data_IF_528133403128
#
_entry.id   IF_528133403128
#
_cell.length_a   1.000
_cell.length_b   1.000
_cell.length_c   1.000
_cell.angle_alpha   90.00
_cell.angle_beta   90.00
_cell.angle_gamma   90.00
#
_symmetry.space_group_name_H-M   'P 1'
#
loop_
_entity.id
_entity.type
_entity.pdbx_description
1 polymer ?
#
# COMPACT_ATOMS: atom_id res chain seq x y z
N UNK A 1 -19.02 -12.30 -13.38
CA UNK A 1 -18.10 -13.62 -13.11
C UNK A 1 -18.46 -14.65 -11.90
N UNK A 2 -18.54 -13.91 -10.47
CA UNK A 2 -18.54 -14.74 -9.11
C UNK A 2 -19.96 -15.09 -8.98
N UNK A 3 -20.93 -14.00 -9.21
CA UNK A 3 -22.11 -14.67 -9.38
C UNK A 3 -22.45 -15.90 -9.67
N UNK A 4 -21.94 -15.83 -11.76
CA UNK A 4 -22.08 -16.75 -12.54
C UNK A 4 -21.59 -18.10 -11.60
N UNK A 5 -20.25 -18.49 -11.17
CA UNK A 5 -19.57 -19.46 -10.15
C UNK A 5 -20.20 -19.78 -9.53
N UNK A 6 -20.89 -18.98 -8.43
CA UNK A 6 -21.84 -19.41 -7.26
C UNK A 6 -22.85 -20.11 -7.51
N UNK A 7 -23.99 -18.98 -8.64
CA UNK A 7 -25.23 -20.05 -8.81
C UNK A 7 -24.92 -21.36 -9.49
N UNK A 8 -23.52 -21.66 -10.48
CA UNK A 8 -23.42 -23.28 -10.73
C UNK A 8 -22.74 -23.87 -9.70
N UNK A 9 -22.32 -23.56 -8.54
CA UNK A 9 -21.73 -24.28 -7.10
C UNK A 9 -20.70 -24.88 -8.21
N UNK A 10 -19.57 -24.06 -8.93
CA UNK A 10 -18.41 -24.83 -8.82
C UNK A 10 -17.27 -23.06 -9.06
N UNK A 11 -17.32 -22.95 -7.78
CA UNK A 11 -16.68 -21.67 -7.17
C UNK A 11 -14.84 -22.37 -7.01
N UNK A 12 -13.92 -22.18 -7.73
CA UNK A 12 -12.87 -22.10 -7.13
C UNK A 12 -12.55 -21.22 -6.11
N UNK A 13 -11.00 -21.27 -5.88
CA UNK A 13 -10.33 -20.65 -4.54
C UNK A 13 -10.34 -19.10 -5.14
N UNK A 14 -10.59 -17.94 -4.31
CA UNK A 14 -10.86 -16.80 -4.44
C UNK A 14 -9.90 -15.89 -3.52
N UNK A 15 -9.64 -15.15 -4.06
CA UNK A 15 -9.06 -13.77 -2.62
C UNK A 15 -9.78 -12.29 -3.39
N UNK A 16 -10.40 -11.99 -2.12
CA UNK A 16 -10.75 -10.82 -1.61
C UNK A 16 -9.65 -10.17 -1.06
N UNK A 17 -9.52 -9.01 -1.78
CA UNK A 17 -8.78 -7.88 -1.76
C UNK A 17 -9.51 -6.81 -1.46
N UNK A 18 -9.02 -5.60 -0.68
CA UNK A 18 -9.38 -4.12 -0.05
C UNK A 18 -9.77 -3.63 0.57
N UNK A 19 -10.15 -2.52 1.43
CA UNK A 19 -9.82 -1.45 2.62
C UNK A 19 -11.52 -2.00 3.41
N UNK A 20 -10.77 -2.17 4.85
CA UNK A 20 -11.27 -2.64 5.74
C UNK A 20 -13.26 -2.56 5.50
N UNK A 21 -13.81 -3.14 6.03
CA UNK A 21 -15.32 -2.78 5.80
C UNK A 21 -15.65 -2.96 4.71
N UNK A 22 -15.37 -3.33 3.57
CA UNK A 22 -16.27 -3.45 2.16
C UNK A 22 -17.02 -4.67 2.17
N UNK A 23 -17.01 -5.51 3.47
CA UNK A 23 -17.88 -6.79 3.75
C UNK A 23 -16.98 -8.34 3.05
N UNK A 24 -15.66 -8.24 2.81
CA UNK A 24 -15.21 -9.22 2.62
C UNK A 24 -15.58 -10.78 3.32
N UNK A 25 -15.88 -10.29 4.67
CA UNK A 25 -16.36 -11.96 5.74
C UNK A 25 -17.46 -11.68 5.40
N UNK A 26 -18.24 -10.77 4.48
CA UNK A 26 -19.57 -11.24 4.80
C UNK A 26 -20.29 -11.56 3.45
N UNK A 27 -19.42 -11.23 2.64
CA UNK A 27 -19.53 -12.11 0.93
C UNK A 27 -18.98 -13.80 1.04
N UNK A 28 -17.57 -13.54 1.40
CA UNK A 28 -17.27 -15.61 2.10
C UNK A 28 -18.58 -16.25 2.73
N UNK A 29 -19.22 -15.52 3.69
CA UNK A 29 -20.53 -16.16 4.18
C UNK A 29 -21.69 -16.65 3.39
N UNK A 30 -22.11 -15.40 2.60
CA UNK A 30 -22.74 -15.60 1.28
C UNK A 30 -22.81 -16.44 0.66
N UNK A 31 -21.24 -16.94 0.08
CA UNK A 31 -21.06 -17.56 -0.44
C UNK A 31 -21.39 -19.11 0.18
N UNK A 32 -21.03 -19.40 0.90
CA UNK A 32 -20.90 -20.05 1.89
C UNK A 32 -22.01 -20.96 1.60
N UNK A 33 -23.06 -20.09 2.60
CA UNK A 33 -24.70 -20.58 2.25
C UNK A 33 -25.26 -20.50 1.11
N UNK A 34 -24.95 -19.92 0.11
CA UNK A 34 -25.23 -20.56 -1.36
C UNK A 34 -25.08 -21.77 -1.81
N UNK A 35 -23.49 -22.17 -1.16
CA UNK A 35 -23.39 -23.51 -2.01
C UNK A 35 -23.54 -24.77 -1.05
N UNK A 36 -23.27 -25.70 -1.49
CA UNK A 36 -23.02 -27.11 -0.72
C UNK A 36 -22.27 -27.71 0.07
N UNK A 37 -20.94 -26.63 0.26
CA UNK A 37 -19.58 -26.61 0.57
C UNK A 37 -19.89 -26.69 1.92
N UNK A 38 -19.52 -27.25 3.31
CA UNK A 38 -19.26 -26.88 4.72
C UNK A 38 -17.65 -25.23 4.58
N UNK A 39 -18.79 -24.94 5.66
CA UNK A 39 -17.55 -23.64 6.06
C UNK A 39 -16.88 -23.85 7.15
N UNK A 40 -15.78 -23.22 6.76
CA UNK A 40 -14.78 -23.04 8.23
C UNK A 40 -13.88 -21.88 7.76
N UNK A 41 -13.76 -21.59 9.04
CA UNK A 41 -12.99 -20.56 9.27
C UNK A 41 -11.73 -20.20 10.20
N UNK A 42 -10.98 -19.70 9.70
CA UNK A 42 -9.24 -19.68 10.20
C UNK A 42 -8.98 -17.40 9.93
N UNK A 43 -8.58 -16.98 11.18
CA UNK A 43 -8.13 -15.84 11.27
C UNK A 43 -6.51 -16.19 11.49
N UNK A 44 -5.89 -15.50 10.15
CA UNK A 44 -4.63 -15.58 10.23
C UNK A 44 -3.77 -15.14 11.39
N UNK A 45 -4.21 -14.04 11.45
CA UNK A 45 -3.27 -13.48 13.19
C UNK A 45 -3.52 -14.33 14.37
N UNK A 46 -4.55 -15.36 14.43
CA UNK A 46 -4.21 -16.08 15.61
C UNK A 46 -4.14 -17.89 15.34
N UNK A 47 -4.47 -18.00 14.48
CA UNK A 47 -4.35 -19.35 13.41
C UNK A 47 -2.96 -20.14 13.63
N UNK A 48 -2.51 -21.19 14.48
CA UNK A 48 -1.45 -21.85 14.49
C UNK A 48 -1.49 -23.13 13.29
N UNK A 49 -0.46 -23.50 12.84
CA UNK A 49 0.17 -24.83 12.52
C UNK A 49 -1.15 -25.67 12.52
N UNK A 50 -1.23 -26.33 14.03
CA UNK A 50 -2.08 -26.96 14.10
C UNK A 50 -3.70 -27.02 13.92
N UNK A 51 -3.93 -25.35 13.75
CA UNK A 51 -5.49 -25.49 13.54
C UNK A 51 -5.84 -25.65 11.81
N UNK A 52 -4.58 -25.25 10.95
CA UNK A 52 -5.20 -25.65 9.96
C UNK A 52 -4.64 -27.21 9.62
N UNK A 53 -3.74 -27.82 10.23
CA UNK A 53 -4.08 -29.69 10.49
C UNK A 53 -5.41 -30.32 10.56
N UNK A 54 -5.78 -29.26 11.95
CA UNK A 54 -7.16 -30.27 12.15
C UNK A 54 -8.03 -29.50 10.89
N UNK A 55 -8.55 -28.29 10.52
CA UNK A 55 -9.32 -28.00 9.49
C UNK A 55 -8.78 -29.29 8.25
N UNK A 56 -7.55 -29.44 7.92
CA UNK A 56 -7.43 -30.19 6.46
C UNK A 56 -7.89 -31.41 7.12
N UNK A 57 -7.91 -31.92 7.97
CA UNK A 57 -8.06 -33.38 8.46
C UNK A 57 -9.86 -33.53 8.64
N UNK A 58 -10.35 -32.62 9.30
CA UNK A 58 -11.57 -32.38 8.90
C UNK A 58 -12.68 -32.38 7.49
N UNK A 59 -11.88 -31.58 6.45
CA UNK A 59 -12.12 -31.20 5.30
C UNK A 59 -12.27 -33.08 4.87
N UNK A 60 -10.36 -33.38 4.71
CA UNK A 60 -10.28 -35.21 4.17
C UNK A 60 -11.72 -35.92 4.82
N UNK A 61 -11.93 -36.14 5.89
CA UNK A 61 -12.99 -37.00 6.66
C UNK A 61 -14.25 -36.26 5.65
N UNK A 62 -15.30 -35.38 5.44
CA UNK A 62 -15.93 -34.53 4.94
C UNK A 62 -16.40 -35.51 3.66
N UNK A 63 -14.75 -34.87 2.45
CA UNK A 63 -14.61 -35.80 1.20
C UNK A 63 -15.21 -37.00 1.30
N UNK A 64 -14.21 -37.67 2.17
CA UNK A 64 -14.29 -39.30 2.24
C UNK A 64 -15.77 -39.63 2.62
N UNK A 65 -16.60 -39.38 3.80
CA UNK A 65 -17.66 -39.93 4.08
C UNK A 65 -18.97 -39.47 3.71
N UNK A 66 -18.69 -38.04 2.81
CA UNK A 66 -19.99 -36.96 2.46
C UNK A 66 -19.99 -36.71 1.27
N UNK A 67 -18.99 -36.88 0.59
CA UNK A 67 -18.54 -36.44 -0.66
C UNK A 67 -18.46 -34.67 -0.63
N UNK A 68 -18.77 -33.97 0.56
CA UNK A 68 -18.63 -32.64 0.92
C UNK A 68 -17.48 -32.09 0.93
N UNK A 69 -17.44 -30.47 0.09
CA UNK A 69 -16.19 -29.57 -0.06
C UNK A 69 -16.35 -29.22 1.35
N UNK A 70 -15.46 -28.95 1.59
CA UNK A 70 -14.92 -27.64 2.51
C UNK A 70 -14.50 -26.03 2.15
N UNK A 71 -15.40 -25.15 2.46
CA UNK A 71 -14.70 -23.73 1.70
C UNK A 71 -13.87 -23.32 3.11
N UNK A 72 -12.72 -23.01 2.75
CA UNK A 72 -11.65 -22.80 4.40
C UNK A 72 -11.88 -21.14 3.86
N UNK A 73 -12.33 -20.28 5.00
CA UNK A 73 -12.49 -18.81 4.80
C UNK A 73 -11.06 -18.09 5.52
N UNK A 74 -10.25 -17.54 4.90
CA UNK A 74 -8.70 -17.20 5.78
C UNK A 74 -8.89 -15.44 5.84
N UNK A 75 -9.37 -15.17 6.98
CA UNK A 75 -9.27 -13.62 7.09
C UNK A 75 -7.90 -13.16 7.16
N UNK A 76 -7.20 -12.50 6.69
CA UNK A 76 -5.77 -11.48 6.77
C UNK A 76 -5.14 -12.08 6.20
N UNK A 77 -5.50 -13.11 5.28
CA UNK A 77 -4.28 -14.37 4.44
C UNK A 77 -2.90 -13.56 4.39
N UNK A 78 -2.48 -12.71 4.66
CA UNK A 78 -1.59 -12.07 4.43
C UNK A 78 -0.66 -12.15 5.67
N UNK A 79 -1.21 -12.43 6.56
CA UNK A 79 -0.17 -13.00 7.79
C UNK A 79 -0.31 -14.35 8.04
N UNK A 80 -0.09 -15.38 7.17
CA UNK A 80 0.24 -16.43 7.38
C UNK A 80 1.73 -16.35 6.19
N UNK A 81 2.41 -17.02 7.23
CA UNK A 81 4.09 -17.12 6.75
C UNK A 81 4.07 -17.97 5.71
N UNK A 82 5.05 -18.02 4.54
CA UNK A 82 4.97 -18.57 3.13
C UNK A 82 4.87 -20.19 3.55
N UNK A 83 5.81 -20.54 4.98
CA UNK A 83 5.35 -22.10 4.74
C UNK A 83 4.03 -22.59 5.27
N UNK A 84 3.33 -21.82 5.62
CA UNK A 84 1.91 -22.08 6.49
C UNK A 84 1.07 -21.77 4.93
N UNK A 85 1.12 -20.52 3.93
CA UNK A 85 0.69 -20.47 3.01
C UNK A 85 0.74 -21.80 1.98
N UNK A 86 2.09 -22.67 2.00
CA UNK A 86 2.34 -23.46 1.17
C UNK A 86 2.02 -24.98 1.73
N UNK A 87 1.32 -24.54 3.24
CA UNK A 87 1.08 -25.87 3.56
C UNK A 87 -0.20 -25.97 3.03
N UNK A 88 -1.25 -25.14 2.83
CA UNK A 88 -2.72 -25.52 1.70
C UNK A 88 -2.74 -25.48 0.22
N UNK A 89 -1.68 -25.61 -0.23
CA UNK A 89 -1.55 -25.84 -1.65
C UNK A 89 -1.86 -26.68 -2.10
N UNK A 90 -0.88 -28.13 -2.12
CA UNK A 90 -1.57 -29.36 -2.02
C UNK A 90 -2.99 -29.69 -2.14
N UNK A 91 -3.71 -29.31 -0.65
CA UNK A 91 -5.27 -29.17 -0.25
C UNK A 91 -6.20 -28.22 -1.22
N UNK A 92 -5.58 -27.41 -1.81
CA UNK A 92 -6.63 -26.27 -2.53
C UNK A 92 -6.22 -27.27 -3.94
N UNK A 93 -5.16 -27.71 -4.70
CA UNK A 93 -4.85 -28.76 -5.75
C UNK A 93 -5.37 -29.33 -6.07
N UNK A 94 -5.80 -30.65 -5.35
CA UNK A 94 -6.60 -31.50 -5.10
C UNK A 94 -8.31 -31.27 -4.62
N UNK A 95 -8.17 -30.02 -4.47
CA UNK A 95 -9.97 -29.76 -4.06
C UNK A 95 -10.40 -30.05 -3.16
N UNK A 96 -9.64 -30.54 -2.26
CA UNK A 96 -10.13 -30.46 -0.60
C UNK A 96 -10.47 -29.76 0.07
N UNK A 97 -9.71 -28.26 -0.21
CA UNK A 97 -10.51 -27.63 -0.11
C UNK A 97 -10.95 -26.57 -1.50
N UNK A 98 -11.55 -25.52 -0.47
CA UNK A 98 -12.16 -24.57 -1.87
C UNK A 98 -11.64 -22.92 -0.97
N UNK A 99 -10.82 -22.38 -1.29
CA UNK A 99 -9.83 -21.48 -0.68
C UNK A 99 -10.50 -20.06 -0.68
N UNK A 100 -11.22 -19.29 -0.20
CA UNK A 100 -11.58 -18.47 0.08
C UNK A 100 -10.98 -17.28 1.14
N UNK A 101 -9.89 -16.48 0.48
CA UNK A 101 -8.53 -15.93 1.50
C UNK A 101 -9.85 -14.03 1.08
N UNK A 102 -9.19 -14.00 2.34
CA UNK A 102 -9.24 -11.62 2.53
C UNK A 102 -8.10 -11.47 3.22
N UNK A 103 -7.85 -10.02 2.22
CA UNK A 103 -6.77 -9.12 2.51
C UNK A 103 -6.43 -7.95 2.83
N UNK A 104 -6.27 -6.81 3.55
CA UNK A 104 -6.37 -5.90 3.40
C UNK A 104 -5.08 -5.06 2.23
N UNK A 105 -4.24 -6.27 2.21
CA UNK A 105 -3.00 -5.93 1.68
C UNK A 105 -2.75 -6.26 -0.09
N UNK A 106 -1.92 -5.92 -0.72
CA UNK A 106 -2.40 -6.60 -2.16
C UNK A 106 -1.27 -7.74 -2.35
N UNK A 107 -2.36 -8.93 -2.76
CA UNK A 107 -1.86 -10.38 -2.70
C UNK A 107 -0.74 -10.24 -3.91
N UNK A 108 -0.72 -9.62 -4.48
CA UNK A 108 0.50 -9.88 -5.64
C UNK A 108 1.63 -9.79 -4.83
N UNK A 109 1.92 -9.02 -3.57
CA UNK A 109 3.70 -8.78 -2.98
C UNK A 109 2.96 -9.63 -1.49
N UNK A 110 1.79 -10.05 -1.14
CA UNK A 110 1.89 -10.44 0.69
C UNK A 110 1.91 -11.94 0.05
N UNK A 111 0.72 -12.14 -0.83
CA UNK A 111 0.51 -14.12 -0.91
C UNK A 111 1.39 -14.86 -1.84
N UNK A 112 2.00 -16.56 -1.49
CA UNK A 112 2.34 -17.12 -2.17
C UNK A 112 1.70 -17.26 -3.87
N UNK A 113 2.99 -16.87 -4.57
CA UNK A 113 2.29 -17.05 -6.14
C UNK A 113 1.88 -18.21 -6.97
N UNK A 114 2.06 -19.20 -5.63
CA UNK A 114 1.83 -20.58 -6.38
C UNK A 114 -0.15 -20.61 -6.31
N UNK A 115 -0.24 -20.08 -4.67
CA UNK A 115 -2.02 -19.89 -4.16
C UNK A 115 -2.84 -18.86 -5.42
N UNK A 116 -1.82 -17.74 -5.64
CA UNK A 116 -2.47 -16.42 -6.46
C UNK A 116 -2.91 -17.47 -8.15
N UNK A 117 -2.29 -17.85 -8.33
CA UNK A 117 -2.09 -18.76 -9.57
C UNK A 117 -3.26 -19.62 -9.63
N UNK A 118 -3.75 -19.90 -8.36
CA UNK A 118 -4.82 -20.79 -8.32
C UNK A 118 -6.19 -20.40 -8.05
N UNK A 119 -6.19 -19.40 -7.70
CA UNK A 119 -7.09 -17.89 -7.42
C UNK A 119 -7.85 -17.06 -7.89
N UNK A 120 -8.52 -16.68 -8.24
CA UNK A 120 -9.19 -15.62 -8.92
C UNK A 120 -9.43 -14.26 -7.95
N UNK A 121 -8.67 -13.32 -8.34
CA UNK A 121 -8.45 -12.11 -7.30
C UNK A 121 -10.01 -11.21 -7.66
N UNK A 122 -10.39 -10.81 -6.30
CA UNK A 122 -11.38 -9.93 -6.10
C UNK A 122 -11.10 -8.43 -5.66
N UNK A 123 -10.74 -7.14 -6.19
CA UNK A 123 -10.76 -6.17 -5.74
C UNK A 123 -12.31 -5.57 -5.22
N UNK A 124 -12.61 -5.07 -3.86
CA UNK A 124 -13.75 -4.73 -3.54
C UNK A 124 -12.85 -3.33 -2.99
N UNK A 125 -14.05 -2.43 -3.84
CA UNK A 125 -13.95 -1.18 -3.48
C UNK A 125 -14.33 -0.18 -2.89
N UNK A 126 -13.67 0.69 -1.87
CA UNK A 126 -14.77 1.24 -0.66
C UNK A 126 -16.30 1.49 -1.15
N UNK A 127 -17.21 1.08 -0.39
CA UNK A 127 -18.62 1.20 -0.58
C UNK A 127 -19.09 3.27 -0.79
N UNK A 128 -19.78 3.27 -1.99
CA UNK A 128 -20.53 4.41 -2.19
C UNK A 128 -20.81 5.32 -0.89
N UNK A 129 -21.26 6.15 -0.71
CA UNK A 129 -22.12 6.94 0.27
C UNK A 129 -23.55 6.41 0.48
N UNK A 130 -23.85 6.20 -0.72
CA UNK A 130 -25.77 5.96 -1.20
C UNK A 130 -25.77 4.30 -0.44
N UNK A 131 -24.41 3.86 -0.61
CA UNK A 131 -24.64 2.31 -0.40
C UNK A 131 -24.50 2.01 1.09
N UNK A 132 -23.71 3.09 2.00
CA UNK A 132 -23.76 2.95 3.41
C UNK A 132 -24.95 3.59 3.66
N UNK A 133 -25.39 4.72 2.88
CA UNK A 133 -27.01 5.06 3.60
C UNK A 133 -27.98 4.06 3.82
N UNK A 134 -28.21 2.92 2.86
CA UNK A 134 -28.80 2.02 2.57
C UNK A 134 -29.03 1.05 3.33
N UNK A 135 -27.58 0.84 3.98
CA UNK A 135 -27.12 -0.21 4.96
C UNK A 135 -27.36 0.62 6.62
N UNK A 136 -27.46 2.03 6.44
CA UNK A 136 -27.68 2.47 8.19
C UNK A 136 -29.40 2.42 8.03
N UNK A 137 -30.13 2.50 7.08
CA UNK A 137 -31.20 2.97 6.97
C UNK A 137 -32.13 0.99 7.23
N UNK A 138 -31.60 0.34 6.57
CA UNK A 138 -31.84 -1.09 6.78
C UNK A 138 -31.40 -1.79 7.95
N UNK A 139 -30.24 -1.48 8.55
CA UNK A 139 -29.95 -1.26 9.97
C UNK A 139 -30.82 -0.91 11.41
N UNK A 140 -31.76 0.10 11.07
CA UNK A 140 -32.68 0.68 12.01
C UNK A 140 -33.72 0.16 11.55
N UNK A 141 -34.39 -0.61 10.16
CA UNK A 141 -35.58 -1.00 10.13
C UNK A 141 -35.68 -2.40 10.28
N UNK A 142 -34.59 -3.53 10.51
CA UNK A 142 -34.76 -4.81 9.84
C UNK A 142 -35.17 -5.37 11.12
N UNK A 143 -36.09 -5.48 12.45
CA UNK A 143 -36.29 -6.36 13.16
C UNK A 143 -35.65 -7.40 13.69
N UNK A 144 -34.88 -8.42 12.81
CA UNK A 144 -34.36 -9.52 12.58
C UNK A 144 -32.81 -9.65 13.36
N UNK A 145 -32.04 -8.70 12.03
CA UNK A 145 -30.61 -8.60 11.85
C UNK A 145 -30.15 -7.14 12.05
N UNK A 146 -31.48 -6.45 12.56
CA UNK A 146 -31.14 -5.11 12.57
C UNK A 146 -31.52 -4.71 14.52
N UNK A 147 -31.85 -3.26 14.45
CA UNK A 147 -32.19 -2.52 15.46
C UNK A 147 -33.42 -2.04 15.48
N UNK A 148 -34.22 -2.58 14.61
CA UNK A 148 -35.36 -2.51 14.30
C UNK A 148 -36.03 -2.58 15.37
N UNK A 149 -36.28 -3.03 16.38
CA UNK A 149 -36.75 -3.75 17.65
C UNK A 149 -37.32 -2.69 18.77
N UNK A 150 -36.16 -1.52 18.37
CA UNK A 150 -35.99 -0.23 19.31
C UNK A 150 -36.58 1.37 18.80
N UNK A 151 -37.65 0.61 17.59
CA UNK A 151 -38.37 1.96 17.37
C UNK A 151 -37.49 3.22 17.24
N UNK A 152 -36.29 3.13 16.08
CA UNK A 152 -35.52 4.33 16.25
C UNK A 152 -35.74 5.43 14.74
N UNK A 153 -35.17 6.25 15.17
CA UNK A 153 -35.78 7.39 14.13
C UNK A 153 -34.70 8.39 13.91
N UNK A 154 -33.92 7.90 12.57
CA UNK A 154 -32.61 8.31 11.94
C UNK A 154 -32.70 9.21 11.10
N UNK A 155 -32.48 10.83 11.74
CA UNK A 155 -32.65 12.17 11.12
C UNK A 155 -31.91 12.18 9.86
N UNK A 156 -32.34 13.03 8.76
CA UNK A 156 -31.63 12.57 7.24
C UNK A 156 -30.49 13.33 7.36
N UNK A 157 -30.21 14.22 7.67
CA UNK A 157 -28.66 14.56 8.17
C UNK A 157 -27.76 13.99 8.87
N UNK A 158 -28.03 13.41 10.07
CA UNK A 158 -27.03 12.47 10.85
C UNK A 158 -27.00 11.40 10.36
N UNK A 159 -27.96 10.64 9.18
CA UNK A 159 -27.85 9.26 8.08
C UNK A 159 -26.60 9.73 6.57
N UNK A 160 -26.54 11.03 6.37
CA UNK A 160 -25.62 11.57 5.29
C UNK A 160 -24.50 11.64 6.21
N UNK A 161 -24.27 12.33 7.47
CA UNK A 161 -22.69 12.49 7.94
C UNK A 161 -22.14 11.46 8.48
N UNK A 162 -22.66 10.32 9.19
CA UNK A 162 -22.60 9.01 9.21
C UNK A 162 -21.88 8.74 7.89
N UNK A 163 -22.70 8.41 6.78
CA UNK A 163 -22.26 7.94 5.30
C UNK A 163 -20.81 8.46 5.20
N UNK A 164 -21.06 9.59 4.91
CA UNK A 164 -19.47 10.29 4.40
C UNK A 164 -18.64 9.96 5.25
N UNK A 165 -18.94 10.61 6.64
CA UNK A 165 -17.56 10.15 8.12
C UNK A 165 -17.00 8.53 7.86
N UNK A 166 -17.92 7.67 7.82
CA UNK A 166 -17.51 6.46 7.26
C UNK A 166 -16.17 6.30 5.78
N UNK A 167 -16.49 6.83 5.10
CA UNK A 167 -15.88 6.91 3.95
C UNK A 167 -15.38 5.53 3.64
N UNK A 168 -16.44 4.74 3.07
CA UNK A 168 -16.67 3.41 2.32
C UNK A 168 -16.67 2.60 3.20
N UNK A 169 -16.13 2.52 4.60
CA UNK A 169 -16.38 1.77 5.73
C UNK A 169 -17.58 1.55 6.28
N UNK A 170 -18.77 0.50 6.19
CA UNK A 170 -19.73 0.21 6.67
C UNK A 170 -19.73 -0.33 8.47
N UNK A 171 -18.34 -0.76 8.04
CA UNK A 171 -18.59 -1.43 9.71
C UNK A 171 -17.95 -0.27 11.12
N UNK A 172 -17.53 1.00 10.57
CA UNK A 172 -17.43 1.85 11.13
C UNK A 172 -18.86 2.79 10.86
N UNK A 173 -19.66 2.94 10.20
CA UNK A 173 -21.22 3.58 10.11
C UNK A 173 -21.95 2.55 10.90
N UNK A 174 -22.30 0.94 10.55
CA UNK A 174 -22.91 0.91 11.74
C UNK A 174 -22.49 0.17 12.89
N UNK A 175 -21.41 0.60 13.33
CA UNK A 175 -20.74 0.50 14.59
C UNK A 175 -20.81 1.43 15.67
N UNK A 176 -21.12 3.07 14.61
CA UNK A 176 -21.73 4.47 15.00
C UNK A 176 -23.36 4.62 15.79
N UNK A 177 -23.90 3.75 14.60
CA UNK A 177 -25.59 4.13 14.34
C UNK A 177 -25.50 3.04 15.85
N UNK A 178 -25.28 1.93 15.68
CA UNK A 178 -25.96 0.71 17.00
C UNK A 178 -25.13 1.23 18.57
N UNK A 179 -24.16 2.16 18.27
CA UNK A 179 -23.43 3.01 19.85
C UNK A 179 -24.44 4.02 20.31
N UNK A 180 -25.10 4.80 18.77
CA UNK A 180 -25.82 5.86 19.10
C UNK A 180 -27.34 5.63 20.03
N UNK A 181 -28.00 4.40 19.55
CA UNK A 181 -28.88 3.67 19.58
C UNK A 181 -29.21 2.74 20.55
N UNK A 182 -27.80 2.50 22.06
CA UNK A 182 -27.72 2.17 22.54
C UNK A 182 -27.44 2.86 23.55
N UNK A 183 -27.51 3.70 23.60
CA UNK A 183 -26.91 4.98 24.48
C UNK A 183 -27.66 6.03 24.21
N UNK A 184 -28.60 6.14 23.61
CA UNK A 184 -29.29 7.23 24.10
C UNK A 184 -30.65 7.05 24.18
N UNK A 185 -31.49 7.72 25.30
CA UNK A 185 -32.86 7.43 25.92
C UNK A 185 -34.03 7.64 24.86
N UNK A 186 -35.01 7.40 24.86
CA UNK A 186 -36.29 6.82 24.08
C UNK A 186 -36.90 8.48 25.01
N UNK A 187 -37.14 9.23 23.66
CA UNK A 187 -38.13 10.12 24.26
C UNK A 187 -39.75 10.24 24.17
N UNK A 188 -40.07 11.32 24.49
CA UNK A 188 -41.89 11.20 24.85
C UNK A 188 -42.60 10.49 24.12
N UNK A 189 -42.25 10.56 22.56
CA UNK A 189 -42.89 9.85 21.80
C UNK A 189 -42.80 8.13 21.69
N UNK A 190 -41.69 7.47 22.74
CA UNK A 190 -41.11 6.04 22.97
C UNK A 190 -40.70 5.78 21.87
N UNK A 191 -39.75 6.77 21.14
CA UNK A 191 -39.02 6.50 20.15
C UNK A 191 -37.20 6.94 20.24
N UNK A 192 -36.16 6.12 19.85
CA UNK A 192 -35.21 6.68 20.02
C UNK A 192 -34.43 7.87 18.79
N UNK A 193 -34.31 9.09 18.96
CA UNK A 193 -33.93 10.00 17.99
C UNK A 193 -32.38 9.99 17.50
N UNK A 194 -32.17 9.84 16.30
CA UNK A 194 -30.30 10.05 16.60
C UNK A 194 -30.72 10.84 15.20
N UNK A 195 -29.72 12.25 15.78
CA UNK A 195 -29.66 13.79 15.17
C UNK A 195 -28.18 13.62 14.95
N UNK A 196 -27.96 14.53 13.97
CA UNK A 196 -26.56 14.65 14.01
C UNK A 196 -25.75 15.21 15.18
N UNK A 197 -25.87 15.91 16.53
CA UNK A 197 -25.15 15.82 17.38
C UNK A 197 -24.75 14.56 18.20
N UNK A 198 -25.90 13.21 18.46
CA UNK A 198 -25.62 11.98 18.59
C UNK A 198 -24.81 11.46 17.98
N UNK A 199 -24.81 11.50 16.29
CA UNK A 199 -24.29 11.06 15.69
C UNK A 199 -22.91 11.10 15.54
N UNK A 200 -22.54 12.25 15.86
CA UNK A 200 -21.16 12.94 15.80
C UNK A 200 -20.38 12.85 17.11
N UNK A 201 -21.04 12.31 18.17
CA UNK A 201 -20.75 11.73 19.24
C UNK A 201 -19.95 10.37 19.02
N UNK A 202 -20.86 9.64 18.24
CA UNK A 202 -20.80 8.21 18.51
C UNK A 202 -19.93 7.44 17.40
N UNK A 203 -19.62 8.41 16.34
CA UNK A 203 -18.33 7.92 15.06
C UNK A 203 -17.03 8.81 15.40
N UNK A 204 -16.12 7.56 16.09
CA UNK A 204 -14.90 8.07 15.82
C UNK A 204 -14.62 8.95 14.78
N UNK A 205 -13.86 10.28 14.40
CA UNK A 205 -13.34 10.59 13.37
C UNK A 205 -12.53 9.58 12.78
N UNK A 206 -12.46 9.73 11.51
CA UNK A 206 -11.40 8.60 10.74
C UNK A 206 -10.11 9.32 11.13
N UNK A 207 -9.04 8.60 11.96
CA UNK A 207 -7.69 9.00 11.64
C UNK A 207 -7.81 8.20 10.66
N UNK A 208 -7.15 9.33 9.36
CA UNK A 208 -6.53 8.66 8.60
C UNK A 208 -5.47 7.31 8.44
N UNK A 209 -6.37 6.08 8.74
CA UNK A 209 -5.35 4.97 8.64
C UNK A 209 -4.38 4.92 7.72
N UNK A 210 -3.56 5.34 7.40
CA UNK A 210 -1.93 5.33 6.86
C UNK A 210 -1.76 3.99 7.41
N UNK A 211 -1.84 2.83 6.86
CA UNK A 211 -1.02 1.69 6.83
C UNK A 211 0.00 2.02 6.86
N UNK A 212 1.10 2.03 7.77
CA UNK A 212 2.55 2.33 7.77
C UNK A 212 3.29 1.16 7.01
N UNK A 213 2.68 0.06 6.40
CA UNK A 213 3.27 -1.03 5.80
C UNK A 213 2.53 -1.80 4.75
N UNK A 214 1.07 -0.74 4.26
CA UNK A 214 -0.22 -1.08 3.71
C UNK A 214 0.05 -0.39 1.99
N UNK A 215 -0.57 -1.03 1.19
CA UNK A 215 -0.37 -0.16 -0.29
C UNK A 215 -0.73 1.04 -0.09
N UNK A 216 -1.68 1.63 0.61
CA UNK A 216 -2.14 2.88 0.71
C UNK A 216 -0.70 4.17 1.11
N UNK A 217 0.13 3.10 1.74
CA UNK A 217 1.41 3.80 2.67
C UNK A 217 2.24 4.10 1.04
N UNK A 218 2.40 2.81 0.33
CA UNK A 218 3.08 3.29 -0.77
C UNK A 218 3.01 3.81 -2.44
N UNK A 219 1.43 3.76 -2.31
CA UNK A 219 0.52 4.63 -3.04
C UNK A 219 0.86 5.87 -2.86
N UNK A 220 0.86 6.43 -1.44
CA UNK A 220 0.59 7.67 -1.23
C UNK A 220 2.19 8.45 -1.48
N UNK A 221 3.51 7.64 -0.87
CA UNK A 221 4.90 8.25 -1.60
C UNK A 221 4.85 8.23 -2.60
N UNK A 222 4.28 7.27 -3.23
CA UNK A 222 4.57 6.89 -5.13
C UNK A 222 4.67 8.28 -5.40
N UNK A 223 2.86 8.79 -5.00
CA UNK A 223 2.08 10.00 -5.39
C UNK A 223 2.75 11.46 -5.25
N UNK A 224 2.98 11.34 -3.95
CA UNK A 224 4.67 12.34 -2.96
C UNK A 224 5.56 12.49 -4.28
N UNK A 225 6.31 11.64 -4.46
CA UNK A 225 7.48 11.37 -5.72
C UNK A 225 7.01 12.42 -6.85
N UNK A 226 5.80 11.68 -7.58
CA UNK A 226 5.45 11.50 -9.05
C UNK A 226 5.12 12.97 -9.24
N UNK A 227 4.42 13.91 -8.05
CA UNK A 227 4.16 15.28 -8.12
C UNK A 227 5.39 16.25 -8.14
N UNK A 228 6.09 15.96 -6.87
CA UNK A 228 7.57 16.83 -7.31
C UNK A 228 8.20 16.69 -8.49
N UNK A 229 8.14 15.07 -8.92
CA UNK A 229 8.75 15.10 -10.44
C UNK A 229 8.33 15.55 -11.69
N UNK A 230 6.73 15.74 -11.66
CA UNK A 230 5.92 16.44 -12.43
C UNK A 230 5.68 17.80 -12.42
N UNK A 231 6.59 18.41 -11.56
CA UNK A 231 6.68 19.78 -11.11
C UNK A 231 5.09 20.38 -10.88
N UNK A 232 4.40 19.84 -10.13
CA UNK A 232 2.79 20.08 -9.78
C UNK A 232 3.33 19.90 -8.03
N UNK A 233 3.47 21.50 -7.35
CA UNK A 233 3.72 21.87 -5.94
C UNK A 233 2.93 21.36 -5.24
N UNK A 234 1.27 21.86 -5.46
CA UNK A 234 -0.20 21.81 -4.88
C UNK A 234 -0.14 20.42 -4.56
N UNK A 235 -0.04 19.11 -5.26
CA UNK A 235 -0.10 17.77 -5.08
C UNK A 235 0.70 17.55 -4.10
N UNK A 236 2.41 18.30 -4.57
CA UNK A 236 3.39 17.66 -4.08
C UNK A 236 3.21 18.26 -1.95
N UNK A 237 2.15 18.98 -1.83
CA UNK A 237 2.20 19.66 -0.57
C UNK A 237 0.91 19.00 0.03
N UNK A 238 0.29 18.35 -0.70
CA UNK A 238 -1.35 17.72 -0.38
C UNK A 238 -0.68 16.32 -0.06
N UNK A 239 -0.03 15.53 -0.87
CA UNK A 239 0.39 14.21 -0.15
C UNK A 239 1.32 14.35 1.20
N UNK A 240 2.43 15.52 1.08
CA UNK A 240 2.83 15.98 2.29
C UNK A 240 2.42 15.58 3.23
N UNK A 241 1.24 16.26 3.15
CA UNK A 241 0.30 16.76 4.37
C UNK A 241 -0.08 15.62 4.96
N UNK A 242 -0.74 14.73 3.60
CA UNK A 242 -1.68 13.58 3.81
C UNK A 242 -0.94 12.84 4.35
N UNK A 243 0.93 12.13 4.56
CA UNK A 243 2.01 11.47 5.24
C UNK A 243 1.91 11.99 6.15
N UNK A 244 2.15 13.29 6.71
CA UNK A 244 2.44 13.85 7.94
C UNK A 244 1.44 13.47 9.13
N UNK A 245 -0.07 14.07 8.34
CA UNK A 245 -1.14 13.86 9.29
C UNK A 245 -1.53 11.88 9.34
N UNK A 246 -0.93 11.04 8.64
CA UNK A 246 -0.47 9.53 9.12
C UNK A 246 0.28 9.13 10.10
N UNK A 247 1.22 10.28 10.41
CA UNK A 247 2.10 9.99 11.67
C UNK A 247 3.65 9.36 10.77
N UNK A 248 3.86 9.79 9.22
CA UNK A 248 4.68 9.25 8.78
C UNK A 248 5.72 9.69 9.19
N UNK A 249 7.20 9.15 9.54
CA UNK A 249 8.61 9.21 9.69
C UNK A 249 9.20 10.36 8.41
N UNK A 250 9.39 11.91 9.27
CA UNK A 250 9.98 12.87 8.99
C UNK A 250 11.52 12.53 8.60
N UNK A 251 12.03 11.93 9.10
CA UNK A 251 13.11 11.61 8.34
C UNK A 251 12.84 10.90 6.77
N UNK A 252 12.22 9.88 6.83
CA UNK A 252 11.93 8.86 5.91
C UNK A 252 11.42 10.11 4.65
N UNK A 253 10.43 10.88 5.11
CA UNK A 253 10.20 11.75 4.16
C UNK A 253 10.86 12.94 4.11
N UNK A 254 11.81 12.86 4.49
CA UNK A 254 13.03 14.06 3.58
C UNK A 254 13.90 13.38 3.00
N UNK A 255 14.47 12.20 3.44
CA UNK A 255 15.08 11.28 2.33
C UNK A 255 14.71 11.03 1.21
N UNK A 256 13.09 11.04 1.28
CA UNK A 256 12.21 11.03 -0.25
C UNK A 256 12.66 12.36 -1.14
N UNK A 257 12.51 13.56 -0.53
CA UNK A 257 12.59 14.54 -1.24
C UNK A 257 14.15 14.77 -1.95
N UNK A 258 15.10 14.33 -0.94
CA UNK A 258 16.54 14.10 -0.76
C UNK A 258 17.01 13.30 -2.42
N UNK A 259 15.94 12.34 -2.61
CA UNK A 259 16.46 11.51 -3.70
C UNK A 259 15.67 12.43 -4.81
N UNK A 260 14.37 12.72 -4.77
CA UNK A 260 13.80 13.55 -5.94
C UNK A 260 15.25 14.74 -6.94
N UNK A 261 15.52 15.22 -5.40
CA UNK A 261 16.17 16.49 -5.44
C UNK A 261 17.55 16.12 -6.57
N UNK A 262 17.99 15.01 -6.31
CA UNK A 262 19.12 14.30 -7.03
C UNK A 262 18.77 13.73 -8.42
N UNK A 263 17.79 12.68 -8.12
CA UNK A 263 16.71 11.56 -9.31
C UNK A 263 16.81 12.74 -10.63
N UNK A 264 15.70 13.83 -9.93
CA UNK A 264 14.64 14.21 -10.89
C UNK A 264 15.17 15.79 -11.35
N UNK A 265 15.75 16.36 -10.35
CA UNK A 265 16.42 17.61 -10.70
C UNK A 265 18.00 17.54 -10.82
N UNK A 266 18.99 16.96 -10.55
CA UNK A 266 20.22 16.94 -10.93
C UNK A 266 21.10 18.13 -11.18
N UNK A 267 21.30 17.83 -12.46
CA UNK A 267 22.65 19.47 -13.18
C UNK A 267 21.10 20.23 -13.59
N UNK A 268 20.00 20.09 -13.97
CA UNK A 268 19.12 21.26 -13.87
C UNK A 268 19.20 22.76 -13.13
N UNK A 269 19.33 21.97 -11.53
CA UNK A 269 19.15 22.95 -10.35
C UNK A 269 20.21 22.51 -9.43
N UNK A 270 21.60 22.51 -9.47
CA UNK A 270 22.43 21.57 -8.48
C UNK A 270 21.88 22.27 -6.84
N UNK A 271 21.02 23.52 -6.69
CA UNK A 271 20.81 24.05 -5.30
C UNK A 271 19.40 22.92 -4.89
N UNK A 272 18.81 22.15 -5.85
CA UNK A 272 17.89 21.36 -5.21
C UNK A 272 18.58 20.06 -4.22
N UNK A 273 19.13 20.15 -4.51
CA UNK A 273 20.25 18.96 -3.47
C UNK A 273 20.29 19.58 -1.96
N UNK A 274 21.27 20.95 -2.13
CA UNK A 274 21.29 21.60 -1.09
C UNK A 274 20.50 21.78 -0.10
N UNK A 275 19.27 22.31 -0.61
CA UNK A 275 17.79 22.58 0.01
C UNK A 275 17.52 21.65 0.73
N UNK A 276 18.00 20.25 -0.09
CA UNK A 276 17.11 19.05 0.26
C UNK A 276 17.33 18.26 1.35
N UNK A 277 19.45 18.25 1.35
CA UNK A 277 19.97 18.37 2.73
C UNK A 277 19.62 19.10 4.02
N UNK A 278 19.66 20.25 3.57
CA UNK A 278 19.45 21.30 4.85
C UNK A 278 18.24 20.86 5.37
N UNK A 279 17.21 21.06 4.94
CA UNK A 279 15.93 20.48 5.38
C UNK A 279 16.29 19.10 6.11
N UNK A 280 16.73 18.23 5.54
CA UNK A 280 16.87 17.00 6.69
C UNK A 280 17.96 16.88 7.64
N UNK A 281 18.58 17.83 7.25
CA UNK A 281 19.41 18.20 8.87
C UNK A 281 18.39 18.99 9.93
N UNK A 282 17.76 20.07 9.40
CA UNK A 282 16.82 21.12 10.37
C UNK A 282 15.89 20.00 10.54
N UNK A 283 15.07 19.17 10.34
CA UNK A 283 14.14 18.42 10.80
C UNK A 283 14.53 17.59 11.49
N UNK A 284 15.65 16.91 11.77
CA UNK A 284 15.79 16.41 13.29
C UNK A 284 16.22 16.98 14.43
N UNK A 285 16.60 18.32 14.26
CA UNK A 285 17.11 19.23 15.33
C UNK A 285 15.65 19.74 15.71
N UNK A 286 15.30 20.24 14.83
CA UNK A 286 13.36 20.75 15.23
C UNK A 286 12.56 19.82 15.66
N UNK A 287 11.83 18.98 14.99
CA UNK A 287 11.15 17.56 15.15
C UNK A 287 9.66 18.43 14.94
N UNK A 288 8.49 17.73 14.99
CA UNK A 288 7.28 18.22 15.03
C UNK A 288 6.86 19.06 16.45
N UNK A 289 5.85 20.23 15.97
CA UNK A 289 4.89 20.26 14.50
C UNK A 289 6.04 21.08 13.92
N UNK A 290 7.05 22.39 14.06
CA UNK A 290 7.36 22.91 13.13
C UNK A 290 8.37 22.11 12.35
N UNK A 291 8.30 20.72 12.25
CA UNK A 291 9.59 20.47 10.87
C UNK A 291 8.40 19.95 9.56
N UNK A 292 6.83 20.28 9.37
CA UNK A 292 6.12 20.05 8.64
C UNK A 292 6.57 21.31 7.75
N UNK A 293 6.70 22.73 8.04
CA UNK A 293 7.43 23.86 7.83
C UNK A 293 8.15 23.83 6.96
N UNK A 294 9.59 23.08 7.48
CA UNK A 294 10.57 22.46 6.58
C UNK A 294 10.75 22.04 5.67
N UNK A 295 9.95 20.79 5.31
CA UNK A 295 9.63 19.41 5.03
C UNK A 295 8.53 20.22 3.43
N UNK A 296 7.41 21.30 4.12
CA UNK A 296 6.45 21.60 2.65
C UNK A 296 7.63 23.07 1.85
N UNK A 297 8.23 23.72 2.61
CA UNK A 297 9.44 24.33 1.81
C UNK A 297 10.75 23.44 1.08
N UNK A 298 10.91 22.36 0.94
CA UNK A 298 11.90 21.88 0.50
C UNK A 298 10.94 20.58 -0.58
N UNK A 299 10.03 20.69 -0.43
CA UNK A 299 9.11 19.65 -1.24
C UNK A 299 8.60 20.52 -2.46
N UNK A 300 8.50 21.98 -1.69
CA UNK A 300 7.66 23.37 -2.89
C UNK A 300 9.07 23.57 -4.07
N UNK A 301 10.30 23.38 -3.27
CA UNK A 301 11.05 24.02 -3.92
C UNK A 301 11.77 23.19 -5.00
N UNK A 302 11.62 21.76 -4.74
CA UNK A 302 12.10 20.71 -5.31
C UNK A 302 11.20 20.19 -6.76
N UNK A 303 9.62 20.71 -6.29
CA UNK A 303 8.60 20.36 -7.30
C UNK A 303 8.51 21.73 -8.16
N UNK A 304 9.33 23.15 -8.00
CA UNK A 304 9.24 24.27 -8.53
C UNK A 304 10.72 24.18 -9.67
N UNK A 305 11.84 23.28 -8.75
CA UNK A 305 13.07 23.59 -10.20
C UNK A 305 12.40 22.64 -11.34
N UNK A 306 13.70 23.00 -12.18
CA UNK A 306 13.87 22.57 -13.31
C UNK A 306 14.05 21.33 -13.30
N UNK A 307 14.24 20.27 -14.28
CA UNK A 307 14.18 18.57 -13.97
C UNK A 307 14.87 18.49 -15.69
N UNK A 308 15.94 17.92 -14.70
CA UNK A 308 16.62 16.84 -15.48
C UNK A 308 17.27 15.31 -14.59
N UNK A 309 17.12 14.22 -15.36
CA UNK A 309 17.40 12.57 -14.81
C UNK A 309 18.97 12.00 -15.18
N UNK A 310 19.45 13.18 -15.78
CA UNK A 310 20.60 12.89 -16.95
C UNK A 310 21.89 11.84 -16.05
N UNK A 311 22.20 12.50 -15.07
CA UNK A 311 23.02 11.89 -14.12
C UNK A 311 22.76 10.74 -13.61
N UNK A 312 21.16 10.40 -13.42
CA UNK A 312 20.87 9.27 -12.88
C UNK A 312 20.83 8.25 -13.82
N UNK A 313 20.39 8.60 -15.59
CA UNK A 313 20.58 7.51 -16.73
C UNK A 313 21.94 7.03 -17.07
N UNK A 314 23.25 8.60 -16.88
CA UNK A 314 24.51 8.23 -16.81
C UNK A 314 24.73 7.14 -16.11
N UNK A 315 25.20 7.44 -14.52
CA UNK A 315 25.08 6.18 -13.49
C UNK A 315 24.32 4.82 -13.94
N UNK A 316 23.16 4.71 -14.09
CA UNK A 316 22.42 3.27 -15.01
C UNK A 316 23.35 2.65 -15.97
N UNK A 317 23.41 3.30 -16.85
CA UNK A 317 24.09 3.19 -18.26
C UNK A 317 25.24 2.67 -17.89
N UNK A 318 26.02 3.17 -17.25
CA UNK A 318 27.24 2.52 -17.26
C UNK A 318 27.31 1.79 -15.99
N UNK A 319 26.54 1.51 -15.01
CA UNK A 319 26.55 0.04 -13.93
C UNK A 319 26.39 -0.98 -15.18
N UNK A 320 25.20 -0.84 -16.07
CA UNK A 320 25.26 -2.00 -17.30
C UNK A 320 25.92 -1.92 -18.12
N UNK A 321 26.96 -1.39 -18.37
CA UNK A 321 28.23 -1.62 -19.65
C UNK A 321 28.89 -1.97 -18.55
N UNK A 322 29.32 -1.96 -17.57
CA UNK A 322 30.75 -2.56 -16.16
C UNK A 322 30.19 -4.21 -16.20
N UNK A 323 28.67 -3.85 -16.04
CA UNK A 323 28.09 -5.58 -15.50
C UNK A 323 28.50 -6.72 -16.65
N UNK A 324 28.44 -6.32 -17.97
CA UNK A 324 28.32 -6.76 -19.29
C UNK A 324 29.44 -6.88 -19.95
N UNK A 325 30.97 -6.08 -20.00
CA UNK A 325 31.71 -5.85 -20.58
C UNK A 325 33.00 -5.97 -19.56
N UNK A 326 34.23 -6.73 -19.87
CA UNK A 326 35.11 -6.99 -19.10
C UNK A 326 35.62 -5.73 -19.37
N UNK A 327 36.36 -4.69 -18.90
CA UNK A 327 36.80 -3.01 -18.49
C UNK A 327 37.81 -3.64 -17.82
N UNK A 328 39.06 -2.77 -18.43
CA UNK A 328 40.05 -2.55 -18.27
C UNK A 328 40.52 -1.03 -18.02
N UNK A 329 41.54 -0.13 -16.67
CA UNK A 329 41.95 0.83 -17.42
C UNK A 329 42.71 1.34 -18.38
N UNK A 330 42.63 2.16 -18.81
CA UNK A 330 43.60 2.14 -20.23
C UNK A 330 45.01 2.75 -19.25
N UNK A 331 46.67 1.69 -20.17
CA UNK A 331 47.68 2.19 -19.80
C UNK A 331 47.79 4.17 -19.11
N UNK A 332 47.44 5.04 -20.15
CA UNK A 332 47.79 6.00 -19.54
C UNK A 332 46.94 6.43 -18.51
N UNK A 333 45.79 6.11 -17.94
CA UNK A 333 45.04 6.64 -16.99
C UNK A 333 45.20 5.49 -15.47
N UNK A 334 46.04 4.39 -15.68
CA UNK A 334 46.72 3.88 -14.66
C UNK A 334 47.68 4.72 -13.53
N UNK A 335 47.81 4.02 -12.38
CA UNK A 335 48.37 5.13 -11.76
C UNK A 335 50.07 4.93 -11.18
N UNK A 336 50.70 6.20 -12.01
CA UNK A 336 52.25 5.78 -11.66
C UNK A 336 52.98 6.60 -10.84
N UNK A 337 52.39 6.41 -9.24
CA UNK A 337 52.95 7.47 -8.47
C UNK A 337 54.11 6.10 -7.50
N UNK A 338 54.07 4.76 -7.76
CA UNK A 338 54.72 3.76 -7.58
C UNK A 338 55.86 3.49 -8.10
N UNK A 339 57.02 3.28 -7.59
CA UNK A 339 58.24 2.52 -7.81
C UNK A 339 58.18 0.95 -9.03
N UNK A 340 58.39 1.56 -10.18
CA UNK A 340 57.82 0.29 -11.47
C UNK A 340 57.29 0.44 -12.12
N UNK A 341 56.32 1.80 -12.04
CA UNK A 341 55.28 1.95 -12.74
C UNK A 341 55.33 2.16 -14.51
N UNK A 342 56.43 2.61 -14.19
CA UNK A 342 57.08 3.18 -15.51
C UNK A 342 57.65 1.79 -16.79
N UNK A 343 58.19 0.59 -16.11
CA UNK A 343 58.83 -0.80 -16.27
C UNK A 343 57.09 -1.23 -16.88
N UNK A 344 56.13 -1.06 -16.74
CA UNK A 344 54.67 -1.79 -16.79
C UNK A 344 53.95 -0.43 -17.90
N UNK A 345 53.83 0.69 -17.76
CA UNK A 345 53.85 1.71 -18.85
C UNK A 345 52.83 2.30 -18.20
N UNK A 346 52.26 2.61 -17.18
CA UNK A 346 51.66 2.99 -16.64
C UNK A 346 51.80 4.34 -16.38
N UNK A 347 50.97 5.09 -16.63
CA UNK A 347 50.85 6.37 -16.98
C UNK A 347 51.57 7.25 -18.20
N UNK A 348 52.20 6.25 -18.82
CA UNK A 348 52.74 6.51 -20.43
C UNK A 348 51.28 7.42 -21.59
N UNK A 349 51.55 8.46 -21.73
CA UNK A 349 50.40 8.99 -22.51
C UNK A 349 49.69 9.97 -22.04
N UNK A 350 49.92 10.11 -20.46
CA UNK A 350 48.39 10.93 -19.75
C UNK A 350 48.79 12.45 -20.20
N UNK A 351 47.61 13.32 -20.25
CA UNK A 351 48.13 14.60 -20.85
C UNK A 351 47.53 15.05 -19.31
N UNK A 352 48.02 15.96 -19.14
CA UNK A 352 47.65 17.20 -17.77
C UNK A 352 46.44 18.37 -18.83
N UNK A 353 45.35 17.53 -18.08
CA UNK A 353 44.35 19.05 -18.48
C UNK A 353 44.37 20.26 -17.85
N UNK A 354 44.67 20.98 -17.25
CA UNK A 354 45.58 22.09 -16.89
C UNK A 354 46.87 23.00 -17.47
N UNK A 355 47.40 21.76 -18.70
CA UNK A 355 48.32 22.10 -19.34
C UNK A 355 47.58 22.57 -21.02
N UNK A 356 46.25 22.31 -20.83
CA UNK A 356 45.25 22.71 -22.17
C UNK A 356 44.71 23.65 -21.78
N UNK A 357 43.93 24.56 -23.22
CA UNK A 357 43.14 25.72 -23.48
C UNK A 357 41.97 25.21 -22.52
N UNK A 358 41.42 25.77 -22.18
CA UNK A 358 40.00 25.10 -21.32
C UNK A 358 39.87 23.95 -20.41
N UNK A 359 41.12 23.83 -19.84
CA UNK A 359 41.04 22.56 -18.87
C UNK A 359 40.76 21.05 -19.39
N UNK A 360 40.57 21.55 -21.14
CA UNK A 360 40.27 20.12 -21.69
C UNK A 360 41.06 19.54 -22.67
N UNK A 361 40.98 18.08 -22.85
CA UNK A 361 41.95 17.13 -23.44
C UNK A 361 40.87 16.38 -24.40
N UNK A 362 41.26 15.87 -24.93
CA UNK A 362 40.10 14.82 -26.18
C UNK A 362 40.53 13.72 -24.77
N UNK A 363 38.69 13.08 -24.49
CA UNK A 363 39.10 11.69 -23.81
C UNK A 363 39.31 10.79 -24.28
N UNK A 364 40.58 9.81 -23.90
CA UNK A 364 40.82 8.91 -24.81
C UNK A 364 40.61 7.58 -24.00
N UNK A 365 39.92 7.81 -22.84
CA UNK A 365 39.84 7.02 -21.48
C UNK A 365 38.67 6.18 -21.29
N UNK A 366 37.46 6.03 -21.66
CA UNK A 366 36.62 5.23 -21.83
C UNK A 366 35.27 6.06 -23.01
N UNK A 367 35.35 6.16 -24.08
CA UNK A 367 34.78 7.09 -25.09
C UNK A 367 33.27 6.83 -25.28
N UNK A 368 32.51 5.85 -24.72
CA UNK A 368 31.25 5.57 -25.04
C UNK A 368 29.92 5.78 -24.21
N UNK A 369 30.14 6.54 -22.73
CA UNK A 369 29.26 7.11 -22.06
C UNK A 369 29.06 8.87 -22.51
N UNK A 370 28.25 9.42 -23.55
CA UNK A 370 27.91 10.55 -23.90
C UNK A 370 26.72 10.74 -22.79
N UNK A 371 27.05 11.57 -22.35
CA UNK A 371 25.35 11.91 -21.36
C UNK A 371 24.79 12.93 -22.03
N UNK A 372 23.30 12.20 -22.19
CA UNK A 372 22.22 12.82 -22.62
C UNK A 372 22.37 14.42 -22.45
N UNK A 373 22.30 15.07 -23.15
CA UNK A 373 22.28 16.72 -23.22
C UNK A 373 21.04 17.10 -22.91
#
# INVERSE_FOLDING_TARGET
LLYRAIKADKLGSVIFYGPPGTGKTTLARVIANTTSAEFTQLNATTAGKKDMEEVVKEAQQRIGMYGKKTILFVDEIHRFNKGQQDYLLPFVEDGTLVLIGATTENPYFEVNGALISRSIIFELKPLEKEDIEKLLERAVTDPVKGLGTYNVVLDADAKEFLADIAGGDARAALNAIELGVLSTERQADGKIHIDLETASECIQKRVVRYDKTGDQHYDTISAFIKSMRGSDPDAAVFYLAKMLYAGEDIKFIARRIMICAAEDVGLADPNALNVAVSASLAVERVGMPEAQIILAEAATYVACAPKSNSSCEAVFAAMKTVGSVRTSVPPHLQDAHYKGSAKLGHGEGYQYAHDYPNDYVEPVSYTHLTLPT
#
